data_IF_164638520805
#
_entry.id   IF_164638520805
#
_cell.length_a   1.000
_cell.length_b   1.000
_cell.length_c   1.000
_cell.angle_alpha   90.00
_cell.angle_beta   90.00
_cell.angle_gamma   90.00
#
_symmetry.space_group_name_H-M   'P 1'
#
loop_
_entity.id
_entity.type
_entity.pdbx_description
1 polymer ?
#
# COMPACT_ATOMS: atom_id res chain seq x y z
N UNK A 1 -20.45 21.47 -10.08
CA UNK A 1 -19.95 19.70 -10.88
C UNK A 1 -18.91 19.35 -9.87
N UNK A 2 -19.33 18.16 -9.72
CA UNK A 2 -18.24 17.67 -8.34
C UNK A 2 -17.10 17.61 -9.02
N UNK A 3 -15.81 18.22 -7.90
CA UNK A 3 -14.79 18.39 -8.55
C UNK A 3 -13.28 17.28 -7.43
N UNK A 4 -12.84 15.99 -7.96
CA UNK A 4 -11.79 15.61 -7.45
C UNK A 4 -10.31 16.43 -7.75
N UNK A 5 -9.88 16.68 -6.51
CA UNK A 5 -8.37 17.11 -6.23
C UNK A 5 -7.45 15.44 -5.54
N UNK A 6 -6.95 14.97 -6.56
CA UNK A 6 -6.09 14.15 -6.09
C UNK A 6 -4.52 14.23 -5.18
N UNK A 7 -4.35 14.34 -4.33
CA UNK A 7 -2.84 14.63 -3.73
C UNK A 7 -1.92 13.23 -3.36
N UNK A 8 -0.95 12.82 -4.45
CA UNK A 8 -0.18 11.75 -4.50
C UNK A 8 1.06 12.20 -3.44
N UNK A 9 1.14 11.38 -2.05
CA UNK A 9 2.04 11.27 -1.76
C UNK A 9 3.32 10.53 -1.37
N UNK A 10 4.45 10.89 -0.99
CA UNK A 10 5.97 9.94 -0.94
C UNK A 10 5.88 8.72 -0.31
N UNK A 11 4.62 8.96 1.14
CA UNK A 11 4.87 7.91 2.17
C UNK A 11 6.02 8.53 3.53
N UNK A 12 6.47 9.01 3.08
CA UNK A 12 8.23 9.15 4.50
C UNK A 12 8.95 10.53 4.56
N UNK A 13 7.91 11.97 4.11
CA UNK A 13 8.37 12.99 3.83
C UNK A 13 7.52 13.91 4.66
N UNK A 14 7.85 15.05 5.97
CA UNK A 14 7.27 15.56 6.79
C UNK A 14 6.40 16.72 5.80
N UNK A 15 7.02 17.18 4.35
CA UNK A 15 6.57 17.46 3.15
C UNK A 15 5.35 16.87 2.65
N UNK A 16 5.43 15.80 2.80
CA UNK A 16 3.65 15.23 2.36
C UNK A 16 3.14 15.20 3.06
N UNK A 17 3.03 15.35 4.55
CA UNK A 17 1.83 15.83 5.68
C UNK A 17 1.49 17.18 5.62
N UNK A 18 2.87 18.16 5.07
CA UNK A 18 2.55 19.53 4.83
C UNK A 18 1.64 20.18 3.54
N UNK A 19 2.10 19.46 2.65
CA UNK A 19 0.91 19.42 1.43
C UNK A 19 -0.17 18.45 1.68
N UNK A 20 -0.53 17.77 2.57
CA UNK A 20 -1.82 17.50 2.66
C UNK A 20 -2.44 18.22 3.74
N UNK A 21 -2.25 19.12 4.31
CA UNK A 21 -2.68 19.86 5.56
C UNK A 21 -2.93 21.09 4.38
N UNK A 22 -1.88 21.47 3.72
CA UNK A 22 -2.18 22.74 2.67
C UNK A 22 -3.10 22.46 1.72
N UNK A 23 -3.62 21.67 1.28
CA UNK A 23 -4.28 20.77 0.51
C UNK A 23 -5.89 21.05 0.56
N UNK A 24 -5.99 20.35 2.62
CA UNK A 24 -7.38 20.42 3.06
C UNK A 24 -7.63 21.66 2.80
N UNK A 25 -6.74 22.64 3.94
CA UNK A 25 -7.25 24.04 4.13
C UNK A 25 -7.53 25.21 2.67
N UNK A 26 -6.71 24.68 1.59
CA UNK A 26 -6.93 25.28 0.16
C UNK A 26 -8.08 25.01 0.01
N UNK A 27 -8.09 23.68 -0.71
CA UNK A 27 -9.06 22.97 -1.17
C UNK A 27 -11.10 23.03 -0.71
N UNK A 28 -10.40 23.06 0.44
CA UNK A 28 -11.71 23.08 2.01
C UNK A 28 -12.66 21.85 1.19
N UNK A 29 -12.61 20.32 1.09
CA UNK A 29 -13.11 19.49 0.60
C UNK A 29 -14.54 18.98 1.39
N UNK A 30 -15.67 18.77 0.57
CA UNK A 30 -16.74 18.23 1.32
C UNK A 30 -16.72 17.03 1.95
N UNK A 31 -15.41 15.91 0.97
CA UNK A 31 -14.98 14.92 1.92
C UNK A 31 -13.55 14.55 1.65
N UNK A 32 -12.75 13.60 2.04
CA UNK A 32 -11.45 13.71 2.24
C UNK A 32 -11.57 12.05 2.02
N UNK A 33 -11.15 11.61 1.00
CA UNK A 33 -11.15 10.38 0.43
C UNK A 33 -9.33 9.65 0.41
N UNK A 34 -9.28 8.46 1.38
CA UNK A 34 -7.97 8.48 1.86
C UNK A 34 -7.46 6.85 1.15
N UNK A 35 -6.52 6.33 0.83
CA UNK A 35 -6.00 5.48 0.44
C UNK A 35 -5.80 4.52 1.38
N UNK A 36 -7.01 3.34 2.52
CA UNK A 36 -6.93 2.83 3.36
C UNK A 36 -8.16 2.06 3.26
N UNK A 37 -8.18 1.02 3.16
CA UNK A 37 -9.02 0.14 3.83
C UNK A 37 -9.60 0.05 5.47
N UNK A 38 -11.10 -0.60 5.89
CA UNK A 38 -11.21 -0.15 7.42
C UNK A 38 -10.30 -0.65 8.46
N UNK A 39 -9.06 -1.93 8.31
CA UNK A 39 -8.74 -2.16 9.21
C UNK A 39 -7.52 -2.08 9.29
N UNK A 40 -6.52 -1.10 8.31
CA UNK A 40 -5.47 0.01 8.11
C UNK A 40 -6.05 1.07 9.16
N UNK A 41 -7.64 1.26 8.82
CA UNK A 41 -7.97 3.00 8.97
C UNK A 41 -8.03 2.60 10.52
N UNK A 42 -8.51 1.41 11.46
CA UNK A 42 -8.93 1.11 12.82
C UNK A 42 -7.22 1.11 13.19
N UNK A 43 -6.30 0.63 12.39
CA UNK A 43 -5.08 -0.01 13.26
C UNK A 43 -4.23 1.81 13.30
N UNK A 44 -4.42 2.55 12.20
CA UNK A 44 -3.59 3.99 12.36
C UNK A 44 -4.47 4.46 13.51
N UNK A 45 -5.75 4.69 13.70
CA UNK A 45 -6.55 5.24 14.79
C UNK A 45 -6.26 4.24 16.56
N UNK A 46 -5.32 3.04 16.14
CA UNK A 46 -5.32 2.74 17.33
C UNK A 46 -3.51 2.72 18.02
N UNK A 47 -2.89 3.02 17.34
CA UNK A 47 -1.41 3.76 17.32
C UNK A 47 -1.35 4.51 18.42
N UNK A 48 -2.31 5.47 18.68
CA UNK A 48 -2.27 5.81 20.57
C UNK A 48 -1.86 5.56 21.12
N UNK A 49 -2.23 3.95 21.75
CA UNK A 49 -2.02 3.20 22.75
C UNK A 49 -0.39 2.63 22.09
N UNK A 50 0.36 2.26 23.21
CA UNK A 50 1.62 1.31 22.64
C UNK A 50 1.23 -0.42 22.14
N UNK A 51 1.64 -0.78 20.79
CA UNK A 51 1.13 -1.98 20.89
C UNK A 51 1.65 -3.07 21.35
N UNK A 52 0.42 -3.54 21.89
CA UNK A 52 0.68 -4.75 22.93
C UNK A 52 1.41 -5.74 21.97
N UNK A 53 2.59 -6.69 22.42
CA UNK A 53 3.22 -7.52 22.23
C UNK A 53 2.84 -8.52 21.66
N UNK A 54 1.38 -9.00 21.91
CA UNK A 54 0.18 -9.82 21.46
C UNK A 54 -0.05 -8.97 19.83
N UNK A 55 0.00 -8.00 19.79
CA UNK A 55 -0.66 -7.22 18.36
C UNK A 55 0.70 -7.66 17.52
N UNK A 56 1.94 -7.76 17.61
CA UNK A 56 3.08 -8.13 17.11
C UNK A 56 2.87 -9.43 17.05
N UNK A 57 2.53 -10.19 17.35
CA UNK A 57 2.58 -12.10 17.27
C UNK A 57 0.95 -11.78 16.37
N UNK A 58 0.24 -11.25 16.11
CA UNK A 58 -0.85 -12.01 15.37
C UNK A 58 -0.54 -11.57 13.53
N UNK A 59 0.56 -10.65 13.26
CA UNK A 59 1.09 -9.95 12.26
C UNK A 59 2.51 -11.57 12.26
N UNK A 60 2.25 -12.62 12.21
CA UNK A 60 2.83 -13.87 11.88
C UNK A 60 2.11 -14.53 10.96
N UNK A 61 1.29 -13.77 9.90
CA UNK A 61 0.75 -14.04 8.71
C UNK A 61 1.95 -14.00 7.69
N UNK A 62 2.18 -14.94 6.82
CA UNK A 62 2.95 -15.48 5.73
C UNK A 62 2.60 -13.47 4.70
N UNK A 63 1.79 -12.77 4.86
CA UNK A 63 1.59 -11.64 4.06
C UNK A 63 1.97 -10.55 4.94
N UNK A 64 2.85 -10.54 5.89
CA UNK A 64 3.55 -9.36 6.53
C UNK A 64 4.67 -9.80 6.16
N UNK A 65 5.03 -10.61 6.15
CA UNK A 65 6.62 -11.42 5.62
C UNK A 65 6.60 -10.88 3.98
N UNK A 66 5.92 -10.78 3.40
CA UNK A 66 5.84 -10.56 1.90
C UNK A 66 5.99 -8.97 1.71
N UNK A 67 4.89 -8.29 2.74
CA UNK A 67 5.31 -6.69 3.02
C UNK A 67 6.39 -6.50 3.09
N UNK A 68 6.83 -6.54 4.51
CA UNK A 68 8.36 -6.70 4.89
C UNK A 68 9.70 -6.75 3.89
N UNK A 69 9.66 -7.81 3.20
CA UNK A 69 10.93 -8.35 1.81
C UNK A 69 10.39 -7.72 1.19
N UNK A 70 9.11 -6.99 0.28
CA UNK A 70 9.08 -5.59 -0.55
C UNK A 70 9.29 -4.39 -0.12
N UNK A 71 9.00 -3.75 1.05
CA UNK A 71 9.85 -2.99 1.65
C UNK A 71 11.35 -3.37 1.83
N UNK A 72 11.78 -4.16 2.13
CA UNK A 72 13.54 -4.60 2.44
C UNK A 72 14.20 -4.80 1.01
N UNK A 73 13.54 -5.31 -0.43
CA UNK A 73 13.70 -5.28 -1.24
C UNK A 73 13.90 -3.65 -1.90
N UNK A 74 12.99 -2.67 -1.94
CA UNK A 74 12.71 -1.89 -2.30
C UNK A 74 13.80 -0.84 -1.51
N UNK A 75 13.91 -1.05 -0.45
CA UNK A 75 14.62 -0.12 0.93
C UNK A 75 16.30 0.28 0.31
N UNK A 76 16.50 -1.67 -0.22
CA UNK A 76 18.33 -1.96 -0.55
C UNK A 76 18.31 -1.49 -1.91
N UNK A 77 17.01 -1.95 -2.96
CA UNK A 77 17.73 -1.39 -4.35
C UNK A 77 18.01 0.47 -4.29
N UNK A 78 17.22 1.58 -3.67
CA UNK A 78 16.78 2.46 -3.47
C UNK A 78 17.91 3.48 -2.71
N UNK A 79 18.65 2.50 -1.42
CA UNK A 79 19.14 3.36 -0.69
C UNK A 79 18.05 4.39 0.60
N UNK A 80 16.69 3.75 0.22
CA UNK A 80 15.68 5.01 1.24
C UNK A 80 15.97 4.94 2.70
N UNK A 81 16.47 5.86 3.28
CA UNK A 81 16.57 5.86 4.81
C UNK A 81 14.99 6.50 4.75
N UNK A 82 14.02 5.96 5.52
CA UNK A 82 13.07 6.71 5.77
C UNK A 82 12.55 6.71 7.16
N UNK A 83 13.00 8.54 7.04
CA UNK A 83 13.15 9.09 8.29
C UNK A 83 11.80 9.82 8.84
N UNK A 84 10.23 9.26 8.31
CA UNK A 84 9.30 8.90 9.21
C UNK A 84 8.56 7.63 8.99
N UNK A 85 7.40 7.83 10.09
CA UNK A 85 6.68 6.60 10.29
C UNK A 85 5.74 6.46 8.78
N UNK A 86 5.69 5.29 8.12
CA UNK A 86 5.21 5.26 6.89
C UNK A 86 3.27 5.17 7.47
N UNK A 87 2.60 5.74 6.65
CA UNK A 87 1.09 6.26 6.53
C UNK A 87 1.39 7.58 7.95
N UNK A 88 2.24 8.42 8.45
CA UNK A 88 1.82 9.85 8.28
C UNK A 88 1.17 10.89 7.98
N UNK A 89 1.42 10.89 6.71
CA UNK A 89 0.35 11.58 6.01
C UNK A 89 -1.06 11.10 5.98
N UNK A 90 -1.35 9.57 5.84
CA UNK A 90 -2.75 9.61 5.89
C UNK A 90 -3.12 9.41 7.17
N UNK A 91 -2.88 10.16 8.24
CA UNK A 91 -2.87 10.03 9.89
C UNK A 91 -2.68 11.50 9.41
N UNK A 92 -2.39 12.41 9.28
CA UNK A 92 -2.16 13.49 9.01
C UNK A 92 -3.68 14.31 8.26
N UNK A 93 -3.80 13.39 7.27
CA UNK A 93 -5.01 13.38 6.89
C UNK A 93 -6.95 13.09 7.24
N UNK A 94 -6.86 12.16 8.15
CA UNK A 94 -7.41 11.91 8.77
C UNK A 94 -7.46 12.87 10.17
N UNK A 95 -6.44 13.40 10.76
CA UNK A 95 -6.65 14.42 11.67
C UNK A 95 -6.86 15.54 11.53
N UNK A 96 -6.91 15.77 10.44
CA UNK A 96 -7.10 17.28 9.84
C UNK A 96 -8.71 17.11 9.74
N UNK A 97 -8.78 16.35 8.92
CA UNK A 97 -10.49 16.19 8.48
C UNK A 97 -11.73 15.90 9.24
N UNK A 98 -10.89 15.54 11.18
CA UNK A 98 -11.53 15.04 11.83
C UNK A 98 -11.90 16.79 12.87
N UNK A 99 -10.50 17.49 12.73
CA UNK A 99 -10.83 18.93 13.06
C UNK A 99 -11.60 19.91 12.39
N UNK A 100 -11.84 19.64 11.28
CA UNK A 100 -12.75 20.32 10.84
C UNK A 100 -13.96 19.80 10.44
N UNK A 101 -14.26 18.81 10.76
CA UNK A 101 -15.34 18.23 10.94
C UNK A 101 -15.58 17.65 9.38
N UNK A 102 -14.87 17.15 8.48
CA UNK A 102 -14.78 17.07 7.20
C UNK A 102 -15.06 14.80 7.31
N UNK A 103 -16.20 14.90 6.21
CA UNK A 103 -16.53 13.27 6.47
C UNK A 103 -15.02 12.92 5.38
N UNK A 104 -14.97 11.56 6.34
CA UNK A 104 -13.89 10.37 5.74
C UNK A 104 -14.41 9.56 5.06
N UNK A 105 -14.22 9.26 3.21
CA UNK A 105 -14.45 8.15 2.80
C UNK A 105 -12.48 7.57 2.27
N UNK A 106 -13.20 6.22 2.66
CA UNK A 106 -12.13 4.86 2.57
C UNK A 106 -12.23 4.29 1.42
N UNK A 107 -11.28 4.21 0.91
CA UNK A 107 -11.29 3.91 -0.73
C UNK A 107 -10.76 3.29 -1.16
N UNK A 108 -9.80 2.46 -0.64
CA UNK A 108 -8.77 1.16 -1.05
C UNK A 108 -9.64 -0.24 -1.00
N UNK A 109 -8.93 -0.68 -1.49
CA UNK A 109 -9.61 -2.68 -1.55
C UNK A 109 -8.64 -3.19 0.11
N UNK A 110 -9.47 -3.95 0.48
CA UNK A 110 -9.08 -4.81 2.14
C UNK A 110 -7.98 -5.36 1.40
N UNK A 111 -7.05 -5.14 2.09
CA UNK A 111 -5.33 -5.37 1.97
C UNK A 111 -5.59 -7.17 1.78
N UNK A 112 -6.22 -7.69 2.24
CA UNK A 112 -6.32 -9.54 2.45
C UNK A 112 -6.23 -9.94 0.90
N UNK A 113 -7.56 -8.92 0.37
CA UNK A 113 -7.89 -9.48 -1.03
C UNK A 113 -6.73 -9.00 -1.96
N UNK A 114 -6.21 -7.75 -1.93
CA UNK A 114 -5.06 -7.29 -2.68
C UNK A 114 -4.11 -7.73 -2.21
N UNK A 115 -3.63 -9.00 -1.46
CA UNK A 115 -2.07 -10.00 -1.08
C UNK A 115 -2.63 -11.42 -1.91
N UNK A 116 -3.98 -11.70 -1.74
CA UNK A 116 -4.48 -13.23 -1.68
C UNK A 116 -4.46 -12.71 -3.63
N UNK A 117 -5.00 -11.88 -4.09
CA UNK A 117 -4.87 -11.50 -5.62
C UNK A 117 -3.71 -11.54 -6.57
N UNK A 118 -2.55 -10.52 -5.50
CA UNK A 118 -1.22 -10.60 -5.89
C UNK A 118 -0.59 -12.30 -5.63
N UNK A 119 -0.81 -12.70 -4.91
CA UNK A 119 -0.35 -14.08 -4.65
C UNK A 119 -0.53 -15.17 -5.90
N UNK A 120 -1.88 -15.07 -6.55
CA UNK A 120 -2.35 -15.89 -7.32
C UNK A 120 -2.45 -15.87 -8.49
N UNK A 121 -2.06 -14.17 -8.66
CA UNK A 121 -1.44 -13.83 -9.71
C UNK A 121 -0.28 -14.08 -10.46
N UNK A 122 0.75 -14.24 -9.59
CA UNK A 122 1.88 -14.58 -9.98
C UNK A 122 2.28 -16.06 -10.60
N UNK A 123 2.98 -15.63 -11.90
CA UNK A 123 3.21 -17.39 -12.97
C UNK A 123 4.70 -17.69 -11.65
N UNK A 124 4.58 -19.16 -11.95
CA UNK A 124 5.55 -20.04 -11.46
C UNK A 124 6.87 -19.39 -11.58
N UNK A 125 7.58 -18.71 -12.50
CA UNK A 125 8.77 -18.13 -12.67
C UNK A 125 8.87 -16.86 -11.31
N UNK A 126 7.85 -16.03 -11.46
CA UNK A 126 7.95 -14.96 -10.63
C UNK A 126 8.53 -15.15 -9.13
N UNK A 127 7.47 -16.05 -8.55
CA UNK A 127 7.41 -17.13 -7.49
C UNK A 127 9.25 -17.64 -7.50
N UNK A 128 9.80 -18.37 -8.32
CA UNK A 128 11.30 -18.76 -8.04
C UNK A 128 12.20 -17.64 -7.89
N UNK A 129 11.24 -16.59 -8.85
CA UNK A 129 12.98 -15.39 -8.45
C UNK A 129 12.08 -14.50 -7.72
N UNK A 130 10.83 -14.71 -6.35
CA UNK A 130 10.81 -13.94 -5.47
C UNK A 130 11.40 -14.59 -4.95
N UNK A 131 11.22 -16.05 -4.33
CA UNK A 131 11.78 -17.29 -3.39
C UNK A 131 13.51 -16.70 -3.47
N UNK A 132 13.92 -16.61 -4.29
CA UNK A 132 15.38 -16.26 -4.46
C UNK A 132 15.85 -15.17 -3.66
N UNK A 133 15.34 -14.19 -4.13
CA UNK A 133 15.55 -12.35 -3.65
C UNK A 133 15.50 -12.43 -2.79
N UNK A 134 14.60 -13.18 -1.87
CA UNK A 134 14.40 -13.66 -0.29
C UNK A 134 15.71 -14.06 -0.07
N UNK A 135 16.02 -15.33 -0.11
CA UNK A 135 17.11 -16.12 0.36
C UNK A 135 18.40 -15.04 -0.24
N UNK A 136 18.70 -14.45 -1.15
CA UNK A 136 20.19 -13.54 -1.20
C UNK A 136 19.89 -12.05 -0.40
N UNK A 137 18.08 -12.02 -0.26
CA UNK A 137 18.06 -10.85 1.06
C UNK A 137 18.53 -11.06 2.30
N UNK A 138 18.48 -12.42 2.45
CA UNK A 138 18.82 -12.97 4.10
C UNK A 138 20.53 -12.87 3.86
N UNK A 139 20.98 -13.93 3.36
CA UNK A 139 22.02 -14.02 3.07
C UNK A 139 23.48 -12.97 2.49
N UNK A 140 22.98 -11.69 1.99
CA UNK A 140 23.37 -10.51 1.82
C UNK A 140 23.67 -9.42 3.02
N UNK A 141 23.26 -9.65 3.81
CA UNK A 141 24.11 -8.30 5.33
C UNK A 141 23.98 -7.55 4.42
N UNK A 142 24.97 -7.28 4.15
CA UNK A 142 26.27 -5.71 3.19
C UNK A 142 26.78 -5.68 2.19
N UNK A 143 25.92 -5.68 1.38
CA UNK A 143 25.94 -5.32 -0.03
C UNK A 143 25.02 -4.43 -0.70
N UNK A 144 25.06 -2.60 0.02
CA UNK A 144 24.09 -1.56 -0.32
C UNK A 144 24.84 -1.50 -1.17
N UNK A 145 24.58 -0.67 -2.78
CA UNK A 145 24.80 -0.10 -3.59
C UNK A 145 24.26 1.32 -3.41
N UNK A 146 24.70 2.02 -2.89
CA UNK A 146 24.49 3.90 -2.86
C UNK A 146 24.10 4.03 -4.05
N UNK A 147 22.92 4.10 -4.55
CA UNK A 147 21.98 5.05 -5.61
C UNK A 147 22.18 6.69 -4.91
N UNK A 148 23.01 7.37 -5.74
CA UNK A 148 22.92 8.96 -5.63
C UNK A 148 21.60 9.47 -5.91
N UNK A 149 20.90 9.07 -5.04
CA UNK A 149 19.19 9.94 -4.69
C UNK A 149 18.95 11.15 -4.42
N UNK A 150 19.98 11.66 -3.85
CA UNK A 150 20.13 13.31 -4.06
C UNK A 150 19.77 14.55 -4.79
N UNK A 151 20.41 13.77 -6.03
CA UNK A 151 20.20 14.74 -7.34
C UNK A 151 19.03 14.77 -8.08
N UNK A 152 17.66 13.32 -7.67
CA UNK A 152 16.62 13.19 -8.27
C UNK A 152 15.52 13.61 -7.52
N UNK A 153 14.10 14.09 -8.05
CA UNK A 153 13.22 14.37 -7.97
C UNK A 153 12.60 13.04 -7.24
N UNK A 154 11.65 13.21 -6.34
CA UNK A 154 10.99 11.98 -4.84
C UNK A 154 10.42 10.89 -6.01
N UNK A 155 9.62 12.14 -7.14
CA UNK A 155 8.48 12.11 -7.85
C UNK A 155 9.58 10.82 -9.04
N UNK A 156 10.84 10.53 -9.34
CA UNK A 156 11.50 10.13 -10.34
C UNK A 156 11.58 8.66 -9.95
N UNK A 157 11.86 9.07 -8.36
CA UNK A 157 12.43 8.16 -7.66
C UNK A 157 11.24 6.99 -7.83
N UNK A 158 9.73 7.36 -7.27
CA UNK A 158 8.85 6.42 -7.08
C UNK A 158 9.08 5.72 -8.80
N UNK A 159 8.89 6.88 -9.69
CA UNK A 159 8.11 6.40 -10.82
C UNK A 159 9.38 4.74 -11.47
N UNK A 160 10.75 5.09 -11.21
CA UNK A 160 11.56 4.18 -11.23
C UNK A 160 11.29 3.01 -10.48
N UNK A 161 11.38 3.44 -9.53
CA UNK A 161 10.86 2.02 -8.42
C UNK A 161 9.56 0.96 -8.77
N UNK A 162 8.42 1.56 -9.52
CA UNK A 162 7.25 1.23 -10.18
C UNK A 162 7.84 0.73 -11.37
N UNK A 163 8.21 1.10 -12.30
CA UNK A 163 8.80 0.23 -13.37
C UNK A 163 9.66 -1.23 -13.35
N UNK A 164 10.74 -0.74 -12.71
CA UNK A 164 10.93 -1.67 -11.90
C UNK A 164 10.51 -2.84 -11.38
N UNK A 165 9.98 -2.67 -10.45
CA UNK A 165 8.72 -3.65 -9.72
C UNK A 165 7.88 -4.39 -11.01
N UNK A 166 7.52 -3.59 -11.98
CA UNK A 166 6.63 -4.29 -13.20
C UNK A 166 7.81 -4.96 -14.19
N UNK A 167 8.75 -4.85 -14.30
CA UNK A 167 10.25 -5.64 -14.91
C UNK A 167 10.16 -7.17 -14.07
N UNK A 168 9.92 -6.84 -12.91
CA UNK A 168 10.86 -8.11 -12.19
C UNK A 168 9.19 -8.73 -11.89
N UNK A 169 8.30 -8.52 -11.70
CA UNK A 169 6.77 -9.05 -11.62
C UNK A 169 5.67 -8.26 -12.35
N UNK A 170 5.43 -8.64 -13.62
CA UNK A 170 4.46 -8.06 -14.00
C UNK A 170 3.05 -8.42 -13.42
N UNK A 171 2.95 -9.58 -13.42
CA UNK A 171 1.42 -10.16 -13.10
C UNK A 171 1.72 -9.74 -11.11
N UNK A 172 2.64 -9.32 -10.31
CA UNK A 172 2.73 -8.94 -9.24
C UNK A 172 2.31 -6.98 -9.19
N UNK A 173 2.35 -6.79 -10.16
CA UNK A 173 2.58 -5.00 -10.22
C UNK A 173 0.92 -4.82 -11.18
N UNK A 174 0.38 -5.82 -11.87
CA UNK A 174 -0.80 -5.32 -11.98
C UNK A 174 -2.25 -5.81 -10.80
N UNK A 175 -1.57 -6.72 -9.78
CA UNK A 175 -2.61 -6.82 -8.52
C UNK A 175 -1.93 -5.68 -7.33
N UNK A 176 -1.17 -5.16 -7.46
CA UNK A 176 -0.62 -4.24 -6.53
C UNK A 176 -0.93 -2.77 -6.74
N UNK A 177 -1.06 -2.56 -8.23
CA UNK A 177 -0.59 -1.38 -8.61
C UNK A 177 -2.40 -1.16 -9.14
N UNK A 178 -2.13 -1.86 -10.71
CA UNK A 178 -3.04 -1.42 -11.87
C UNK A 178 -4.84 -2.10 -11.53
N UNK A 179 -4.81 -3.04 -10.31
CA UNK A 179 -5.68 -3.43 -10.14
C UNK A 179 -6.90 -2.59 -8.96
N UNK A 180 -5.63 -1.96 -8.37
CA UNK A 180 -5.81 -0.99 -6.60
C UNK A 180 -6.32 0.56 -7.71
N UNK A 181 -5.45 0.80 -8.26
CA UNK A 181 -5.70 2.28 -9.14
C UNK A 181 -7.40 1.98 -9.53
N UNK A 182 -7.70 1.02 -10.60
CA UNK A 182 -8.86 0.88 -11.17
C UNK A 182 -10.06 0.20 -9.87
N UNK A 183 -9.74 0.34 -8.58
CA UNK A 183 -10.49 0.14 -7.38
C UNK A 183 -10.66 1.41 -7.01
N UNK A 184 -9.88 2.15 -6.56
CA UNK A 184 -9.48 3.30 -5.82
C UNK A 184 -10.59 4.33 -7.24
N UNK A 185 -10.30 4.69 -7.79
CA UNK A 185 -10.81 5.25 -8.91
C UNK A 185 -12.64 5.07 -9.01
N UNK A 186 -13.22 3.83 -9.20
CA UNK A 186 -14.43 3.21 -9.10
C UNK A 186 -14.71 3.84 -7.69
N UNK A 187 -14.33 3.67 -6.38
CA UNK A 187 -14.98 4.34 -5.61
C UNK A 187 -14.69 6.03 -5.60
N UNK A 188 -13.75 6.66 -6.09
CA UNK A 188 -13.74 8.39 -6.48
C UNK A 188 -15.04 8.42 -7.16
N UNK A 189 -15.20 8.10 -8.52
CA UNK A 189 -16.27 8.21 -9.17
C UNK A 189 -17.69 7.70 -8.83
N UNK A 190 -17.93 7.01 -8.12
CA UNK A 190 -18.98 6.53 -7.02
C UNK A 190 -19.09 7.99 -6.14
N UNK A 191 -18.49 8.12 -5.28
CA UNK A 191 -18.44 9.27 -4.33
C UNK A 191 -18.24 10.90 -5.11
N UNK A 192 -18.11 11.00 -6.35
CA UNK A 192 -18.45 11.74 -7.37
C UNK A 192 -19.68 11.66 -7.69
N UNK A 193 -20.41 10.94 -7.97
CA UNK A 193 -22.22 10.82 -8.27
C UNK A 193 -23.17 11.22 -7.52
N UNK A 194 -22.60 10.47 -5.63
CA UNK A 194 -23.38 11.24 -4.81
C UNK A 194 -23.14 12.02 -4.44
N UNK A 195 -22.20 13.12 -4.57
CA UNK A 195 -22.18 14.56 -4.36
C UNK A 195 -21.65 15.20 -5.65
N UNK A 196 -22.89 16.04 -6.51
CA UNK A 196 -22.70 16.20 -7.93
C UNK A 196 -22.69 17.49 -7.69
N UNK A 197 -22.23 18.24 -6.69
CA UNK A 197 -21.86 19.41 -6.38
C UNK A 197 -20.41 19.53 -5.15
N UNK A 198 -19.97 18.39 -4.84
CA UNK A 198 -19.29 18.31 -3.79
C UNK A 198 -17.20 18.47 -4.13
N UNK A 199 -16.74 18.54 -3.50
CA UNK A 199 -15.43 18.93 -3.45
C UNK A 199 -14.74 17.62 -2.79
N UNK A 200 -13.92 16.56 -3.43
CA UNK A 200 -13.71 15.63 -2.92
C UNK A 200 -12.16 15.69 -3.19
N UNK A 201 -11.36 15.78 -2.14
CA UNK A 201 -10.08 15.42 -1.78
C UNK A 201 -9.68 14.29 -1.68
N UNK A 202 -8.46 13.56 -2.35
CA UNK A 202 -8.23 12.27 -2.50
C UNK A 202 -6.90 12.07 -2.02
N UNK A 203 -6.17 11.52 -1.22
CA UNK A 203 -5.20 11.11 -0.72
C UNK A 203 -4.59 9.94 -0.63
N UNK A 204 -3.64 9.63 -1.69
CA UNK A 204 -3.11 8.78 -2.52
C UNK A 204 -1.43 8.29 -2.45
N UNK A 205 -1.10 7.16 -2.55
CA UNK A 205 0.39 7.39 -2.58
C UNK A 205 1.01 7.72 -4.19
N UNK A 206 1.70 8.46 -4.40
CA UNK A 206 2.31 8.88 -4.83
C UNK A 206 2.12 8.14 -6.52
N UNK A 207 2.78 6.89 -6.14
CA UNK A 207 2.70 5.51 -7.10
C UNK A 207 1.88 5.57 -8.09
N UNK A 208 0.11 5.65 -7.49
CA UNK A 208 -1.27 5.06 -8.04
C UNK A 208 -1.76 6.43 -8.47
N UNK A 209 -0.88 7.81 -8.01
CA UNK A 209 -2.17 9.04 -8.29
C UNK A 209 -2.03 8.81 -10.28
N UNK A 210 -1.30 8.37 -11.01
CA UNK A 210 -1.85 8.48 -12.37
C UNK A 210 -2.47 7.70 -12.45
N UNK A 211 -2.13 6.70 -12.21
CA UNK A 211 -3.79 5.57 -12.74
C UNK A 211 -4.68 5.92 -12.53
N UNK A 212 -4.74 6.44 -11.27
CA UNK A 212 -6.04 6.55 -10.82
C UNK A 212 -6.79 8.17 -11.48
N UNK A 213 -5.90 8.95 -12.10
CA UNK A 213 -6.33 10.40 -12.55
C UNK A 213 -6.64 9.30 -14.43
N UNK A 214 -5.90 8.45 -14.57
CA UNK A 214 -6.20 8.08 -16.59
C UNK A 214 -7.38 7.05 -15.75
N UNK A 215 -7.83 6.69 -15.10
CA UNK A 215 -8.98 6.55 -15.23
C UNK A 215 -10.34 6.50 -14.68
N UNK A 216 -10.31 7.91 -13.54
CA UNK A 216 -10.93 9.10 -13.57
C UNK A 216 -11.34 10.04 -15.13
N UNK A 217 -10.50 9.83 -15.69
CA UNK A 217 -10.32 11.20 -17.07
C UNK A 217 -11.18 10.06 -18.54
N UNK A 218 -10.65 8.57 -18.34
CA UNK A 218 -11.12 7.97 -19.45
C UNK A 218 -11.96 6.28 -18.74
N UNK A 219 -12.93 6.42 -18.03
CA UNK A 219 -14.11 4.95 -17.47
C UNK A 219 -13.98 4.39 -18.38
N UNK A 220 -13.46 4.37 -19.42
CA UNK A 220 -13.67 2.87 -20.30
C UNK A 220 -12.65 2.23 -20.43
N UNK A 221 -11.21 2.33 -19.77
CA UNK A 221 -10.50 1.89 -19.20
C UNK A 221 -10.72 1.18 -17.98
N UNK A 222 -11.87 0.84 -17.06
CA UNK A 222 -12.16 0.73 -15.92
C UNK A 222 -12.36 -0.85 -16.16
N UNK A 223 -11.58 -1.44 -15.19
CA UNK A 223 -11.87 -2.87 -14.90
C UNK A 223 -13.07 -3.14 -14.65
N UNK A 224 -13.95 -3.91 -14.62
CA UNK A 224 -15.17 -4.18 -13.56
C UNK A 224 -15.50 -4.30 -12.84
N UNK A 225 -15.90 -3.72 -12.03
CA UNK A 225 -15.75 -3.54 -10.44
C UNK A 225 -16.09 -4.90 -9.58
N UNK A 226 -16.66 -5.63 -10.14
CA UNK A 226 -16.93 -6.84 -9.56
C UNK A 226 -15.80 -8.23 -9.87
N UNK A 227 -15.17 -8.03 -10.68
CA UNK A 227 -13.82 -8.31 -10.93
C UNK A 227 -12.49 -8.15 -9.96
N UNK A 228 -12.57 -7.11 -9.52
CA UNK A 228 -11.73 -6.19 -8.51
C UNK A 228 -11.89 -6.96 -7.61
N UNK A 229 -13.10 -6.96 -6.53
CA UNK A 229 -13.99 -6.84 -4.98
C UNK A 229 -14.04 -8.60 -5.26
N UNK A 230 -14.13 -9.50 -6.55
CA UNK A 230 -14.29 -11.27 -6.17
C UNK A 230 -12.67 -11.65 -5.28
N UNK A 231 -13.05 -12.21 -3.87
CA UNK A 231 -11.82 -12.67 -2.99
C UNK A 231 -11.61 -14.14 -4.60
N UNK A 232 -10.28 -14.50 -4.59
CA UNK A 232 -9.34 -15.23 -4.99
C UNK A 232 -9.69 -16.54 -4.42
N UNK A 233 -9.27 -18.14 -4.77
CA UNK A 233 -9.67 -19.13 -3.56
C UNK A 233 -8.72 -19.28 -3.01
N UNK A 234 -9.18 -19.12 -1.62
CA UNK A 234 -8.03 -19.39 -0.37
C UNK A 234 -6.94 -19.91 -0.78
N UNK A 235 -5.70 -19.86 -0.42
CA UNK A 235 -4.66 -19.98 -0.33
C UNK A 235 -4.31 -21.69 0.14
N UNK A 236 -3.80 -22.55 -0.47
CA UNK A 236 -3.67 -23.70 -0.12
C UNK A 236 -3.58 -24.22 1.39
N UNK A 237 -2.16 -23.12 1.78
CA UNK A 237 -1.44 -23.00 3.22
C UNK A 237 -2.43 -22.62 4.27
N UNK A 238 -3.89 -21.95 4.25
CA UNK A 238 -4.11 -21.61 5.44
C UNK A 238 -5.07 -22.75 6.17
N UNK A 239 -4.69 -24.00 5.56
CA UNK A 239 -4.64 -25.54 5.80
C UNK A 239 -3.99 -25.87 6.53
N UNK A 240 -2.88 -25.57 6.30
CA UNK A 240 -1.60 -26.13 7.43
C UNK A 240 -1.73 -26.24 8.78
N UNK A 241 -2.27 -26.71 9.72
CA UNK A 241 -2.62 -27.00 10.96
C UNK A 241 -1.30 -26.69 11.33
N UNK A 242 -0.93 -25.61 12.71
CA UNK A 242 -0.04 -25.31 13.17
C UNK A 242 0.73 -26.09 13.96
N UNK A 243 -0.28 -27.27 14.23
CA UNK A 243 1.25 -28.50 14.85
C UNK A 243 2.49 -28.59 14.13
N UNK A 244 2.31 -28.85 12.78
CA UNK A 244 3.50 -29.01 11.63
C UNK A 244 4.94 -28.33 11.84
N UNK A 245 4.28 -26.84 12.24
CA UNK A 245 5.69 -25.54 12.52
C UNK A 245 6.11 -25.92 13.70
N UNK A 246 5.40 -26.70 14.65
CA UNK A 246 6.06 -26.75 16.06
C UNK A 246 7.24 -28.06 16.15
N UNK A 247 7.38 -28.80 14.73
CA UNK A 247 8.14 -29.59 15.31
C UNK A 247 9.87 -30.01 15.12
N UNK A 248 9.80 -28.43 14.74
CA UNK A 248 11.25 -28.04 14.75
C UNK A 248 11.91 -27.20 15.88
N UNK A 249 11.64 -26.91 17.08
CA UNK A 249 12.18 -27.12 18.02
C UNK A 249 13.34 -28.24 18.73
N UNK A 250 14.53 -27.36 18.46
CA UNK A 250 15.54 -28.21 18.18
C UNK A 250 15.70 -28.63 19.83
N UNK A 251 15.62 -29.88 20.52
CA UNK A 251 16.01 -30.16 21.78
C UNK A 251 17.58 -29.79 22.49
N UNK A 252 17.73 -29.12 23.08
CA UNK A 252 18.60 -28.83 23.76
C UNK A 252 19.72 -29.89 23.80
N UNK A 253 20.97 -30.39 23.68
CA UNK A 253 21.65 -31.37 23.93
C UNK A 253 22.40 -31.30 25.26
N UNK A 254 21.86 -32.89 26.20
CA UNK A 254 22.37 -32.90 27.46
C UNK A 254 23.71 -32.53 27.68
N UNK A 255 23.96 -31.67 28.94
CA UNK A 255 25.60 -31.83 28.99
C UNK A 255 25.89 -33.09 29.42
#
# INVERSE_FOLDING_TARGET
>A
MAEIKIVGTAHVSQQSVDEVRAAIEEFRPDVVAIELDPSRFAALKKQGRDPSVNDVLEVRNFNALLVQWLLAYLQRKIGFDVGVEPGAEMKAAIEDAEKHNIPIALVDRDIRVTLLRFWNSLGIAEKIKMGWALIISIAEVDAGQEIDIESLKQQDVIDMVMEEFRKFSPNGARALIDERDAYIAHQLILLKAQRPEGRILAVVGAGHRQGITNHIDNPSTLTPFDSLTREPKSFPWAKIPLKMLEMNSIRPIPS
#
